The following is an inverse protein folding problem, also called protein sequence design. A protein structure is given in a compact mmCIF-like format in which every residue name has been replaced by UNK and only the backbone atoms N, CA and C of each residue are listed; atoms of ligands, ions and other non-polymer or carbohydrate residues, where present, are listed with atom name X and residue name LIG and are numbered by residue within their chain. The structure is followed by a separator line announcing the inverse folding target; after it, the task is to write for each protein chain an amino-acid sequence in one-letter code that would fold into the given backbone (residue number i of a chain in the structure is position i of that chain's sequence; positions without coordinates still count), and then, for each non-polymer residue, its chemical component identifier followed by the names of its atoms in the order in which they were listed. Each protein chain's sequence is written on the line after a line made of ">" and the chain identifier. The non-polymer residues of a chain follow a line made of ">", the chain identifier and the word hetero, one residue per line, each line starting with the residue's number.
data_IF_128597885160
#
_entry.id   IF_128597885160
#
_cell.length_a   1.000
_cell.length_b   1.000
_cell.length_c   1.000
_cell.angle_alpha   90.00
_cell.angle_beta   90.00
_cell.angle_gamma   90.00
#
_symmetry.space_group_name_H-M   'P 1'
#
loop_
_entity.id
_entity.type
_entity.pdbx_description
1 polymer ?
#
# COMPACT_ATOMS: atom_id res chain seq x y z
N UNK A 1 8.47 4.92 -21.32
CA UNK A 1 7.07 3.86 -21.00
C UNK A 1 6.65 4.21 -19.83
N UNK A 2 7.30 3.89 -18.64
CA UNK A 2 6.96 4.21 -16.90
C UNK A 2 6.15 5.63 -16.89
N UNK A 3 7.10 7.09 -17.34
CA UNK A 3 6.45 8.30 -17.28
C UNK A 3 5.33 8.19 -18.16
N UNK A 4 4.69 7.77 -18.76
CA UNK A 4 3.33 8.00 -19.94
C UNK A 4 2.09 6.90 -19.13
N UNK A 5 2.65 5.82 -18.22
CA UNK A 5 2.07 4.96 -17.81
C UNK A 5 1.37 5.73 -16.33
N UNK A 6 2.31 6.66 -16.01
CA UNK A 6 1.85 7.79 -14.49
C UNK A 6 1.31 8.62 -14.67
N UNK A 7 1.26 8.92 -16.09
CA UNK A 7 0.46 9.81 -16.43
C UNK A 7 -0.75 10.00 -16.82
N UNK A 8 -1.37 8.87 -17.61
CA UNK A 8 -2.13 7.94 -17.70
C UNK A 8 -3.19 7.34 -16.71
N UNK A 9 -2.22 7.24 -15.86
CA UNK A 9 -2.91 6.37 -14.62
C UNK A 9 -3.42 7.78 -13.54
N UNK A 10 -2.69 8.95 -13.99
CA UNK A 10 -2.59 10.59 -12.57
C UNK A 10 -4.13 11.12 -13.73
N UNK A 11 -4.33 10.57 -14.73
CA UNK A 11 -5.56 11.66 -15.48
C UNK A 11 -6.95 10.75 -15.61
N UNK A 12 -6.19 9.34 -15.22
CA UNK A 12 -7.69 8.72 -15.07
C UNK A 12 -8.25 8.66 -13.34
N UNK A 13 -7.66 8.94 -12.65
CA UNK A 13 -7.83 8.96 -11.30
C UNK A 13 -7.86 10.44 -10.68
N UNK A 14 -7.61 11.31 -11.41
CA UNK A 14 -7.62 12.96 -11.05
C UNK A 14 -9.46 13.28 -11.31
N UNK A 15 -10.17 12.59 -12.17
CA UNK A 15 -11.52 12.71 -12.48
C UNK A 15 -12.17 12.21 -11.10
N UNK A 16 -11.91 10.81 -10.60
CA UNK A 16 -12.77 10.12 -9.44
C UNK A 16 -12.83 10.85 -8.29
N UNK A 17 -13.78 10.65 -7.26
CA UNK A 17 -14.40 11.15 -6.34
C UNK A 17 -13.06 10.39 -5.37
N UNK A 18 -12.97 9.18 -5.52
CA UNK A 18 -11.75 8.50 -4.40
C UNK A 18 -10.43 9.46 -5.23
N UNK A 19 -10.16 10.09 -5.65
CA UNK A 19 -8.99 10.69 -5.75
C UNK A 19 -8.10 11.09 -4.89
N UNK A 20 -8.72 11.95 -4.02
CA UNK A 20 -8.30 12.65 -2.76
C UNK A 20 -7.85 11.61 -1.90
N UNK A 21 -8.67 10.23 -1.80
CA UNK A 21 -8.26 9.14 -0.46
C UNK A 21 -7.40 8.50 -1.51
N UNK A 22 -6.85 8.35 -2.23
CA UNK A 22 -5.82 7.40 -3.03
C UNK A 22 -4.18 8.92 -3.02
N UNK A 23 -4.76 9.86 -2.86
CA UNK A 23 -3.77 11.23 -2.80
C UNK A 23 -3.54 10.68 -1.23
N UNK A 24 -4.25 10.94 -0.36
CA UNK A 24 -3.80 10.55 1.02
C UNK A 24 -2.85 9.48 1.32
N UNK A 25 -3.41 8.08 0.69
CA UNK A 25 -2.39 6.94 1.29
C UNK A 25 -1.07 7.59 0.21
N UNK A 26 -1.10 7.88 -0.84
CA UNK A 26 -0.04 8.12 -1.22
C UNK A 26 1.26 8.99 -0.62
N UNK A 27 0.62 10.10 0.07
CA UNK A 27 1.39 11.08 0.81
C UNK A 27 1.95 10.50 2.40
N UNK A 28 1.05 9.53 2.58
CA UNK A 28 1.43 8.65 4.05
C UNK A 28 2.89 7.62 3.09
N UNK A 29 2.21 7.04 2.21
CA UNK A 29 3.51 6.30 1.84
C UNK A 29 5.29 7.38 1.45
N UNK A 30 4.62 8.20 0.75
CA UNK A 30 6.22 9.08 0.57
C UNK A 30 6.72 9.43 2.07
N UNK A 31 5.54 9.99 3.11
CA UNK A 31 6.38 10.25 4.60
C UNK A 31 6.86 8.76 5.33
N UNK A 32 6.22 7.94 5.32
CA UNK A 32 6.86 6.69 5.61
C UNK A 32 8.26 6.33 5.18
N UNK A 33 8.38 6.52 3.89
CA UNK A 33 9.72 6.32 3.13
C UNK A 33 10.91 7.36 3.67
N UNK A 34 10.49 8.16 4.06
CA UNK A 34 11.70 9.10 4.87
C UNK A 34 11.86 8.93 6.06
N UNK A 35 11.24 7.75 6.94
CA UNK A 35 11.40 7.45 8.71
C UNK A 35 12.42 5.84 8.24
N UNK A 36 12.97 5.59 9.33
CA UNK A 36 13.78 4.85 9.36
C UNK A 36 13.19 3.20 9.55
N UNK A 37 11.73 3.14 9.01
CA UNK A 37 11.21 2.14 9.43
C UNK A 37 11.07 0.96 7.72
N UNK A 38 10.69 0.42 7.85
CA UNK A 38 10.32 -0.61 6.17
C UNK A 38 8.57 -0.29 6.09
N UNK A 39 9.17 -0.79 4.56
CA UNK A 39 7.27 -0.67 4.05
C UNK A 39 7.04 -2.14 3.75
N UNK A 40 6.22 -2.80 4.45
CA UNK A 40 5.61 -4.16 4.41
C UNK A 40 4.55 -4.31 3.74
N UNK A 41 4.40 -4.90 2.30
CA UNK A 41 3.41 -4.83 1.66
C UNK A 41 2.96 -6.22 1.51
N UNK A 42 1.37 -6.83 1.17
CA UNK A 42 0.90 -7.86 0.98
C UNK A 42 -0.75 -7.41 0.69
N UNK A 43 -1.01 -8.84 0.14
CA UNK A 43 -2.49 -8.78 -0.38
C UNK A 43 -3.42 -9.79 0.43
N UNK A 44 -4.53 -10.42 -0.40
CA UNK A 44 -5.69 -11.21 0.06
C UNK A 44 -4.55 -12.92 -0.50
N UNK A 45 -5.78 -13.27 0.24
CA UNK A 45 -5.13 -15.09 -0.31
C UNK A 45 -5.06 -15.19 -2.08
N UNK A 46 -6.70 -14.46 -2.62
CA UNK A 46 -6.13 -14.56 -4.13
C UNK A 46 -5.44 -13.46 -4.90
N UNK A 47 -4.83 -12.19 -4.28
CA UNK A 47 -4.26 -11.71 -4.39
C UNK A 47 -3.11 -10.81 -4.44
N UNK A 48 -1.69 -11.16 -4.73
CA UNK A 48 -1.00 -10.54 -4.42
C UNK A 48 -0.57 -9.49 -4.87
N UNK A 49 0.00 -7.90 -4.66
CA UNK A 49 0.45 -7.15 -5.34
C UNK A 49 1.83 -7.22 -5.72
N UNK A 50 2.23 -8.28 -6.43
CA UNK A 50 3.45 -8.01 -7.41
C UNK A 50 3.93 -6.58 -8.05
N UNK A 51 2.99 -6.45 -9.11
CA UNK A 51 3.25 -5.53 -10.06
C UNK A 51 3.28 -4.21 -9.05
N UNK A 52 2.75 -3.68 -7.62
CA UNK A 52 3.05 -2.56 -6.57
C UNK A 52 3.96 -2.51 -6.56
N UNK A 53 4.52 -3.73 -5.72
CA UNK A 53 5.96 -4.15 -4.98
C UNK A 53 6.99 -3.64 -6.18
N UNK A 54 7.21 -4.23 -6.90
CA UNK A 54 7.88 -3.81 -8.43
C UNK A 54 7.83 -1.99 -8.54
N UNK A 55 7.05 -2.03 -8.54
CA UNK A 55 7.10 -0.27 -9.33
C UNK A 55 7.54 0.70 -7.30
N UNK A 56 7.49 -0.16 -6.54
CA UNK A 56 7.94 1.00 -5.41
C UNK A 56 9.41 0.19 -4.91
N UNK A 57 9.97 -0.80 -5.36
CA UNK A 57 11.23 -1.00 -5.43
C UNK A 57 11.83 -0.12 -6.56
N UNK A 58 11.54 0.51 -7.56
CA UNK A 58 12.32 1.48 -8.37
C UNK A 58 11.95 3.11 -7.91
N UNK A 59 10.92 3.31 -6.91
CA UNK A 59 10.54 4.34 -6.91
C UNK A 59 11.59 5.69 -6.32
N UNK A 60 11.78 6.96 -6.39
CA UNK A 60 13.04 7.49 -6.18
C UNK A 60 12.12 7.53 -4.76
N UNK A 61 10.72 7.40 -4.55
CA UNK A 61 10.61 7.91 -2.76
C UNK A 61 10.59 6.50 -2.19
N UNK A 62 11.23 5.42 -2.45
CA UNK A 62 11.68 4.48 -1.52
C UNK A 62 12.68 4.70 -0.88
N UNK A 63 13.10 5.13 -0.18
CA UNK A 63 14.20 4.82 1.21
C UNK A 63 14.38 3.73 1.64
N UNK A 64 13.87 3.24 1.49
CA UNK A 64 14.16 0.88 1.82
C UNK A 64 13.38 0.16 0.64
N UNK A 65 13.65 -0.91 0.60
CA UNK A 65 13.18 -1.69 -0.35
C UNK A 65 12.05 -2.11 0.22
N UNK A 66 10.79 -1.91 -0.50
CA UNK A 66 9.42 -3.05 0.02
C UNK A 66 9.65 -4.31 0.61
N UNK A 67 9.08 -4.65 1.39
CA UNK A 67 8.92 -6.22 1.39
C UNK A 67 7.66 -7.03 0.70
N UNK A 68 7.57 -8.10 -0.08
CA UNK A 68 6.00 -8.46 0.31
C UNK A 68 6.20 -9.53 0.86
N UNK A 69 4.31 -9.48 1.64
CA UNK A 69 4.32 -10.72 2.94
C UNK A 69 3.36 -11.45 2.26
N UNK A 70 3.86 -12.59 1.95
CA UNK A 70 2.62 -13.77 1.29
C UNK A 70 2.18 -13.97 2.19
N UNK A 71 1.11 -15.04 1.65
CA UNK A 71 0.02 -15.60 2.30
C UNK A 71 0.12 -17.39 2.02
N UNK A 72 0.91 -17.58 1.36
CA UNK A 72 1.90 -19.13 1.06
C UNK A 72 3.36 -18.70 0.29
N UNK A 73 4.30 -19.22 1.54
CA UNK A 73 5.60 -19.24 0.78
C UNK A 73 5.99 -20.64 1.01
N UNK A 74 6.35 -20.93 -0.81
CA UNK A 74 6.69 -22.30 -0.89
C UNK A 74 8.21 -22.85 -0.61
N UNK A 75 7.85 -23.89 0.00
CA UNK A 75 9.03 -24.61 0.20
C UNK A 75 10.42 -24.41 -0.91
N UNK A 76 11.56 -23.98 -0.19
CA UNK A 76 13.09 -24.04 -0.94
C UNK A 76 13.00 -22.33 -1.80
N UNK A 77 11.80 -21.39 -1.51
CA UNK A 77 11.94 -20.33 -2.17
C UNK A 77 12.95 -19.04 -1.74
N UNK A 78 13.55 -18.46 -2.33
CA UNK A 78 14.45 -17.69 -2.19
C UNK A 78 14.57 -16.70 -1.27
N UNK A 79 15.74 -16.04 -0.30
CA UNK A 79 15.32 -15.26 0.78
C UNK A 79 14.20 -14.15 0.54
N UNK A 80 14.67 -13.57 -0.20
CA UNK A 80 13.84 -12.38 -0.81
C UNK A 80 12.32 -12.57 -1.04
N UNK A 81 11.74 -14.01 -1.40
CA UNK A 81 10.34 -14.68 -1.24
C UNK A 81 9.68 -15.05 -0.48
N UNK A 82 10.92 -15.32 0.66
CA UNK A 82 10.29 -15.97 1.96
C UNK A 82 9.45 -15.79 2.63
N UNK A 83 9.41 -14.61 2.96
CA UNK A 83 8.73 -13.41 3.73
C UNK A 83 6.94 -13.84 3.55
N UNK A 84 6.82 -14.41 4.93
CA UNK A 84 5.24 -14.61 5.19
C UNK A 84 4.08 -13.66 6.26
N UNK A 85 3.06 -14.11 6.27
CA UNK A 85 2.48 -13.18 7.15
C UNK A 85 2.39 -12.71 8.39
N UNK A 86 3.26 -14.31 9.14
CA UNK A 86 3.87 -14.25 10.11
C UNK A 86 4.44 -13.05 10.85
N UNK A 87 5.49 -12.22 9.68
CA UNK A 87 6.43 -11.23 9.58
C UNK A 87 5.56 -10.05 10.15
N UNK A 88 4.41 -9.70 10.11
CA UNK A 88 3.62 -8.81 10.88
C UNK A 88 3.41 -8.60 12.39
N UNK A 89 4.16 -9.72 12.74
CA UNK A 89 3.87 -10.15 13.81
C UNK A 89 5.08 -9.23 15.06
N UNK A 90 6.03 -9.34 14.13
CA UNK A 90 7.60 -9.33 14.48
C UNK A 90 8.02 -7.70 13.61
N UNK A 91 6.64 -7.38 13.18
CA UNK A 91 7.65 -5.66 12.96
C UNK A 91 7.64 -4.80 13.76
N UNK A 92 8.27 -3.46 13.83
CA UNK A 92 8.62 -2.99 14.42
C UNK A 92 7.54 -1.67 14.27
N UNK A 93 7.62 -0.60 15.60
CA UNK A 93 6.19 0.31 15.29
C UNK A 93 6.83 1.29 14.36
N UNK A 94 7.71 1.42 13.91
CA UNK A 94 8.06 2.58 12.87
C UNK A 94 8.06 1.98 11.27
N UNK A 95 7.35 0.55 11.24
CA UNK A 95 7.17 0.08 9.92
C UNK A 95 6.05 0.55 9.75
N UNK A 96 5.70 0.64 7.94
CA UNK A 96 4.04 0.71 7.18
C UNK A 96 3.97 -0.24 6.90
N UNK A 97 2.49 -0.88 6.89
CA UNK A 97 2.30 -1.78 6.23
C UNK A 97 0.79 -0.93 5.37
N UNK A 98 1.36 -1.32 3.53
CA UNK A 98 0.43 -1.25 2.67
C UNK A 98 -0.42 -2.74 2.71
N UNK A 99 -1.98 -2.99 3.00
CA UNK A 99 -2.96 -3.77 2.09
C UNK A 99 -3.26 -3.28 0.70
N UNK A 100 -3.00 -4.08 -0.15
CA UNK A 100 -3.83 -3.90 -1.54
C UNK A 100 -4.83 -5.37 -1.77
N UNK A 101 -5.70 -4.75 -1.21
CA UNK A 101 -7.09 -5.48 -1.32
C UNK A 101 -7.82 -5.81 -2.70
N UNK A 102 -7.40 -6.61 -3.59
CA UNK A 102 -8.24 -6.93 -4.96
C UNK A 102 -9.28 -7.61 -4.50
N UNK A 103 -9.30 -8.32 -3.77
CA UNK A 103 -10.72 -9.22 -3.20
C UNK A 103 -11.31 -8.64 -1.57
N UNK A 104 -12.50 -9.17 -1.63
CA UNK A 104 -12.92 -8.97 0.18
C UNK A 104 -11.94 -9.36 0.82
N UNK A 105 -11.39 -8.79 1.75
CA UNK A 105 -10.71 -9.49 2.81
C UNK A 105 -11.34 -10.24 3.95
N UNK A 106 -10.40 -11.00 4.18
CA UNK A 106 -10.78 -12.32 5.34
C UNK A 106 -11.18 -12.27 6.71
N UNK A 107 -11.30 -12.59 7.51
CA UNK A 107 -11.07 -12.18 8.89
C UNK A 107 -9.80 -12.40 9.49
N UNK A 108 -9.02 -13.12 9.30
CA UNK A 108 -7.53 -13.73 9.46
C UNK A 108 -7.03 -12.65 8.82
N UNK A 109 -7.02 -11.73 7.98
CA UNK A 109 -6.23 -10.54 7.19
C UNK A 109 -6.39 -9.34 8.33
N UNK A 110 -8.05 -9.35 8.52
CA UNK A 110 -8.34 -7.93 9.24
C UNK A 110 -7.56 -7.94 11.23
N UNK A 111 -7.85 -9.40 11.39
CA UNK A 111 -7.09 -9.25 12.65
C UNK A 111 -5.84 -9.21 12.70
N UNK A 112 -5.20 -9.74 11.65
CA UNK A 112 -3.53 -9.05 11.78
C UNK A 112 -3.28 -7.99 11.25
N UNK A 113 -3.94 -6.86 10.60
CA UNK A 113 -4.14 -5.84 10.80
C UNK A 113 -4.05 -4.87 11.60
N UNK A 114 -5.53 -5.65 12.26
CA UNK A 114 -5.85 -4.72 13.95
C UNK A 114 -4.79 -4.92 14.67
N UNK A 115 -3.96 -6.17 14.46
CA UNK A 115 -3.02 -6.23 15.58
C UNK A 115 -1.65 -5.42 15.41
N UNK A 116 -1.45 -5.08 14.42
CA UNK A 116 -0.17 -4.66 13.43
C UNK A 116 -0.86 -3.02 13.66
N UNK A 117 -1.91 -2.65 14.01
CA UNK A 117 -2.12 -1.28 14.06
C UNK A 117 -2.32 -0.66 15.93
N UNK A 118 -2.35 -1.77 16.63
CA UNK A 118 -2.53 -1.59 18.33
C UNK A 118 -1.17 -1.65 18.94
N UNK A 119 -0.17 -2.73 17.69
CA UNK A 119 0.72 -2.56 18.32
C UNK A 119 2.35 -1.52 17.55
N UNK A 120 1.13 -0.20 16.95
CA UNK A 120 1.75 1.34 16.94
C UNK A 120 2.33 1.33 15.53
N UNK A 121 2.18 0.32 14.37
CA UNK A 121 2.26 0.52 12.92
C UNK A 121 1.33 1.05 12.26
N UNK A 122 1.55 2.10 11.52
CA UNK A 122 1.03 2.89 10.31
C UNK A 122 0.70 1.63 9.47
N UNK A 123 -0.86 1.39 9.56
CA UNK A 123 -1.30 0.74 8.56
C UNK A 123 -2.54 1.86 7.32
N UNK A 124 -2.03 1.42 5.40
CA UNK A 124 -2.58 1.82 5.08
C UNK A 124 -3.32 1.21 3.98
N UNK A 125 -4.17 1.43 3.19
CA UNK A 125 -4.93 0.85 1.90
C UNK A 125 -5.12 0.78 1.14
N UNK A 126 -5.17 0.05 0.31
CA UNK A 126 -5.80 0.35 -1.52
C UNK A 126 -7.01 -0.99 -1.29
N UNK A 127 -7.75 -0.64 -2.00
CA UNK A 127 -8.94 -1.75 -1.90
C UNK A 127 -9.70 -1.26 -3.05
N UNK A 128 -10.61 -2.58 -3.43
CA UNK A 128 -12.07 -2.08 -4.31
C UNK A 128 -12.96 -3.04 -3.82
N UNK A 129 -13.98 -2.88 -4.27
CA UNK A 129 -15.41 -3.54 -3.79
C UNK A 129 -15.51 -2.57 -2.36
N UNK A 130 -16.35 -3.42 -1.72
CA UNK A 130 -17.17 -2.63 -0.05
C UNK A 130 -16.04 -2.80 0.67
N UNK A 131 -15.04 -2.60 1.15
CA UNK A 131 -14.13 -2.94 2.40
C UNK A 131 -14.52 -2.38 3.78
N UNK A 132 -15.88 -2.63 3.76
CA UNK A 132 -16.35 -1.50 5.31
C UNK A 132 -15.38 -2.18 6.76
N UNK A 133 -14.96 -3.11 6.76
CA UNK A 133 -14.12 -3.49 7.70
C UNK A 133 -12.84 -3.25 7.80
N UNK A 134 -12.42 -3.17 6.32
CA UNK A 134 -10.61 -3.16 6.25
C UNK A 134 -10.69 -1.07 6.69
N UNK A 135 -11.73 -0.36 6.62
CA UNK A 135 -11.71 0.53 6.97
C UNK A 135 -11.57 1.02 8.27
N UNK A 136 -11.53 -0.38 9.24
CA UNK A 136 -11.54 0.37 10.83
C UNK A 136 -10.34 -0.34 11.50
N UNK A 137 -9.53 -0.97 10.74
CA UNK A 137 -8.41 -1.62 11.06
C UNK A 137 -6.93 -0.47 10.10
N UNK A 138 -7.31 0.45 9.15
CA UNK A 138 -6.40 1.41 8.27
C UNK A 138 -6.48 2.46 8.96
N UNK A 139 -5.67 3.30 8.81
CA UNK A 139 -5.36 4.91 9.21
C UNK A 139 -6.26 5.63 7.73
N UNK A 140 -5.68 5.35 6.68
CA UNK A 140 -5.75 5.74 5.85
C UNK A 140 -6.22 4.57 4.72
N UNK A 141 -7.37 4.62 3.99
CA UNK A 141 -7.70 3.73 2.87
C UNK A 141 -8.35 4.67 1.94
N UNK A 142 -7.83 4.27 0.51
CA UNK A 142 -8.53 4.50 -0.99
C UNK A 142 -9.50 3.22 -1.55
N UNK A 143 -10.26 3.71 -1.49
CA UNK A 143 -11.46 2.77 -2.92
C UNK A 143 -11.65 3.00 -3.56
N UNK A 144 -10.85 2.09 -4.39
CA UNK A 144 -11.51 2.35 -6.12
C UNK A 144 -12.23 1.48 -6.54
N UNK A 145 -12.81 1.88 -7.69
CA UNK A 145 -13.56 0.84 -8.57
C UNK A 145 -12.74 -0.43 -9.27
N UNK A 146 -13.02 -1.53 -9.20
CA UNK A 146 -12.02 -2.66 -10.31
C UNK A 146 -11.13 -2.31 -11.54
N UNK A 147 -12.21 -1.30 -12.43
CA UNK A 147 -11.24 -0.42 -13.92
C UNK A 147 -10.42 0.06 -12.76
N UNK A 148 -9.97 1.07 -11.89
CA UNK A 148 -9.51 2.15 -11.68
C UNK A 148 -8.29 1.27 -10.72
N UNK A 149 -8.34 0.15 -10.30
CA UNK A 149 -7.70 -0.35 -9.42
C UNK A 149 -6.24 -0.59 -9.58
N UNK A 150 -5.58 -0.98 -10.89
CA UNK A 150 -4.22 -0.79 -11.77
C UNK A 150 -3.89 0.36 -11.66
N UNK A 151 -4.75 1.49 -12.24
CA UNK A 151 -4.18 3.12 -12.29
C UNK A 151 -3.78 3.22 -11.10
N UNK A 152 -4.68 2.98 -9.99
CA UNK A 152 -4.20 3.22 -8.32
C UNK A 152 -2.83 2.61 -8.33
N UNK A 153 -2.83 1.78 -8.53
CA UNK A 153 -1.21 1.01 -8.22
C UNK A 153 -0.18 1.52 -8.88
N UNK A 154 -0.16 2.28 -10.20
CA UNK A 154 1.00 2.58 -10.83
C UNK A 154 1.22 4.14 -10.61
N UNK A 155 0.10 4.88 -9.60
CA UNK A 155 0.11 6.46 -9.19
C UNK A 155 0.97 6.34 -7.91
N UNK A 156 0.31 4.97 -6.89
CA UNK A 156 1.40 5.44 -5.52
C UNK A 156 2.66 5.22 -5.55
N UNK A 157 3.69 4.57 -6.33
CA UNK A 157 4.94 4.87 -6.49
C UNK A 157 5.42 6.23 -6.95
N UNK A 158 4.80 6.98 -7.61
CA UNK A 158 5.06 8.29 -8.04
C UNK A 158 4.31 9.32 -7.64
N UNK A 159 3.63 9.34 -7.28
CA UNK A 159 3.14 10.49 -6.07
C UNK A 159 3.81 11.10 -5.50
N UNK A 160 3.91 12.80 -5.72
CA UNK A 160 4.55 13.27 -5.12
C UNK A 160 4.29 14.05 -4.09
N UNK A 161 4.11 14.18 -2.85
CA UNK A 161 4.10 15.02 -1.48
C UNK A 161 3.72 16.40 -1.94
N UNK A 162 2.38 16.72 -1.44
CA UNK A 162 2.02 18.13 -1.97
C UNK A 162 2.70 18.84 -1.30
N UNK A 163 3.40 19.68 -1.21
CA UNK A 163 4.47 20.84 -0.64
C UNK A 163 3.67 21.61 0.33
N UNK A 164 3.51 21.13 1.69
CA UNK A 164 2.72 22.00 2.68
C UNK A 164 3.02 23.48 2.78
N UNK A 165 3.70 23.89 2.18
CA UNK A 165 4.80 25.58 2.20
C UNK A 165 3.66 26.03 0.52
N UNK A 166 2.46 25.89 1.02
CA UNK A 166 1.61 27.04 -0.02
C UNK A 166 0.03 27.53 0.77
N UNK A 167 0.40 27.63 1.83
CA UNK A 167 -0.88 28.40 2.21
C UNK A 167 0.28 29.57 3.42
N UNK A 168 0.43 30.50 2.99
CA UNK A 168 0.60 31.60 3.46
C UNK A 168 0.62 33.11 2.29
N UNK A 169 -0.71 33.50 1.77
CA UNK A 169 -0.54 35.03 1.46
C UNK A 169 -1.94 35.02 0.95
#
# INVERSE_FOLDING_TARGET
>A
VELQQSRSALRALSRLPAFGAVQRVAESLAWSGRRSGRLLVLGTPGYEPWHLVAHLQTSPLATSAPALLRWSVPVGAPAHLSLGLDRLADCAPSDTVLVVAGEQPNDELLQRLDDARRHGNTVLGLATGQPAELDQVTHELAVVRGEHFDHAQHYLPVARPRSRFGRNR
#
